data_IF_332750175752
#
_entry.id   IF_332750175752
#
_cell.length_a   1.000
_cell.length_b   1.000
_cell.length_c   1.000
_cell.angle_alpha   90.00
_cell.angle_beta   90.00
_cell.angle_gamma   90.00
#
_symmetry.space_group_name_H-M   'P 1'
#
loop_
_entity.id
_entity.type
_entity.pdbx_description
1 polymer ?
#
# COMPACT_ATOMS: atom_id res chain seq x y z
N UNK A 1 28.98 2.81 -15.94
CA UNK A 1 28.20 3.18 -17.21
C UNK A 1 26.87 3.60 -16.90
N UNK A 2 25.88 4.47 -15.86
CA UNK A 2 24.69 4.22 -15.65
C UNK A 2 24.30 4.43 -16.72
N UNK A 3 23.09 3.64 -17.04
CA UNK A 3 22.60 3.62 -17.74
C UNK A 3 21.18 4.32 -17.37
N UNK A 4 21.18 5.78 -17.43
CA UNK A 4 20.17 6.25 -16.92
C UNK A 4 19.13 6.02 -17.85
N UNK A 5 17.79 5.53 -17.07
CA UNK A 5 16.60 5.18 -17.49
C UNK A 5 15.31 6.72 -17.74
N UNK A 6 15.75 7.25 -18.93
CA UNK A 6 14.68 8.22 -18.98
C UNK A 6 13.79 7.82 -20.08
N UNK A 7 12.48 8.37 -19.18
CA UNK A 7 10.81 7.62 -19.85
C UNK A 7 11.19 8.78 -20.96
N UNK A 8 10.37 8.36 -21.83
CA UNK A 8 9.71 9.25 -23.06
C UNK A 8 8.59 9.18 -22.20
N UNK A 9 7.51 9.93 -21.50
CA UNK A 9 6.53 9.91 -21.36
C UNK A 9 5.21 10.43 -22.48
N UNK A 10 5.12 9.40 -23.42
CA UNK A 10 3.83 9.28 -24.40
C UNK A 10 2.59 10.11 -23.68
N UNK A 11 2.66 11.58 -23.58
CA UNK A 11 1.12 11.64 -23.54
C UNK A 11 -0.01 12.03 -24.45
N UNK A 12 -0.47 10.41 -24.64
CA UNK A 12 -1.91 11.07 -25.49
C UNK A 12 -2.79 10.65 -24.07
N UNK A 13 -3.28 12.17 -23.99
CA UNK A 13 -4.94 12.18 -23.73
C UNK A 13 -5.48 11.94 -24.35
N UNK A 14 -6.32 9.96 -23.74
CA UNK A 14 -7.43 9.94 -23.84
C UNK A 14 -7.74 8.72 -23.51
N UNK A 15 -7.16 8.19 -22.36
CA UNK A 15 -7.07 6.59 -21.27
C UNK A 15 -6.50 6.66 -20.19
N UNK A 16 -7.48 6.87 -19.08
CA UNK A 16 -7.00 7.00 -17.98
C UNK A 16 -6.28 5.92 -17.63
N UNK A 17 -5.44 5.17 -17.88
CA UNK A 17 -4.24 4.34 -17.84
C UNK A 17 -3.81 4.88 -16.73
N UNK A 18 -3.78 4.19 -15.43
CA UNK A 18 -3.57 4.36 -14.14
C UNK A 18 -2.41 3.81 -14.68
N UNK A 19 -0.66 4.57 -14.05
CA UNK A 19 0.75 4.69 -14.31
C UNK A 19 0.79 3.46 -13.44
N UNK A 20 1.14 1.85 -13.93
CA UNK A 20 2.16 1.15 -13.47
C UNK A 20 3.36 2.24 -12.93
N UNK A 21 3.66 2.45 -11.54
CA UNK A 21 5.16 2.78 -10.87
C UNK A 21 6.47 2.35 -11.98
N UNK A 22 6.94 2.99 -12.47
CA UNK A 22 8.48 3.02 -13.07
C UNK A 22 9.05 3.75 -12.12
N UNK A 23 9.95 2.96 -11.41
CA UNK A 23 10.79 3.37 -10.51
C UNK A 23 12.25 3.48 -11.08
N UNK A 24 13.05 4.89 -11.24
CA UNK A 24 14.64 4.50 -11.16
C UNK A 24 15.27 3.32 -9.44
N UNK A 25 16.06 2.58 -9.81
CA UNK A 25 16.67 2.44 -8.83
C UNK A 25 17.06 3.16 -7.66
N UNK A 26 17.50 3.92 -7.92
CA UNK A 26 17.72 5.13 -6.76
C UNK A 26 16.34 5.38 -5.91
N UNK A 27 15.35 5.43 -6.74
CA UNK A 27 14.12 5.90 -6.05
C UNK A 27 13.22 4.25 -5.56
N UNK A 28 13.46 3.36 -5.97
CA UNK A 28 13.19 2.07 -5.48
C UNK A 28 13.82 1.64 -4.23
N UNK A 29 14.91 1.93 -4.35
CA UNK A 29 15.84 1.83 -3.10
C UNK A 29 15.81 2.57 -1.88
N UNK A 30 15.64 4.12 -2.23
CA UNK A 30 14.81 5.00 -1.15
C UNK A 30 13.28 4.48 -0.37
N UNK A 31 12.43 4.02 -1.56
CA UNK A 31 11.25 3.72 -1.38
C UNK A 31 11.45 2.10 -0.08
N UNK A 32 12.30 1.37 -0.29
CA UNK A 32 12.07 0.20 0.20
C UNK A 32 13.27 0.57 1.49
N UNK A 33 13.83 1.63 1.76
CA UNK A 33 14.61 1.95 2.47
C UNK A 33 14.19 3.42 3.30
N UNK A 34 13.02 3.62 3.29
CA UNK A 34 12.53 4.70 4.10
C UNK A 34 11.36 4.84 4.03
N UNK A 35 10.52 4.72 2.77
CA UNK A 35 8.98 4.68 2.58
C UNK A 35 8.34 3.79 2.80
N UNK A 36 7.08 4.10 3.04
CA UNK A 36 6.33 3.12 2.87
C UNK A 36 5.36 2.17 2.03
N UNK A 37 5.47 0.61 1.95
CA UNK A 37 5.00 0.01 0.58
C UNK A 37 3.91 -0.90 1.24
N UNK A 38 3.34 -1.53 0.40
CA UNK A 38 2.59 -2.80 0.60
C UNK A 38 2.63 -3.98 -0.50
N UNK A 39 3.21 -5.41 -0.26
CA UNK A 39 3.24 -5.79 -0.87
C UNK A 39 1.72 -7.15 -0.79
N UNK A 40 1.34 -7.32 -1.75
CA UNK A 40 0.00 -8.61 -1.85
C UNK A 40 -0.17 -9.02 -2.57
N UNK A 41 -0.67 -10.04 -3.05
CA UNK A 41 -0.54 -10.88 -4.23
C UNK A 41 -2.00 -11.65 -4.10
N UNK A 42 -2.25 -12.19 -5.22
CA UNK A 42 -3.54 -13.30 -5.33
C UNK A 42 -3.18 -14.62 -5.87
N UNK A 43 -1.82 -15.13 -5.42
CA UNK A 43 -1.45 -16.64 -5.45
C UNK A 43 -2.14 -17.28 -4.55
N UNK A 44 -2.14 -18.86 -4.36
CA UNK A 44 -2.49 -20.01 -3.70
C UNK A 44 -1.80 -19.90 -2.22
N UNK A 45 -3.51 -19.76 -1.49
CA UNK A 45 -3.02 -19.84 0.17
C UNK A 45 -2.86 -21.29 0.49
N UNK A 46 -1.55 -21.75 1.02
CA UNK A 46 -0.90 -22.59 1.63
C UNK A 46 -2.04 -23.19 3.11
N UNK A 47 -2.49 -22.20 3.13
CA UNK A 47 -3.86 -22.53 4.57
C UNK A 47 -4.72 -23.18 4.46
N UNK A 48 -5.06 -22.34 3.31
CA UNK A 48 -6.84 -23.08 3.03
C UNK A 48 -6.84 -24.60 1.71
N UNK A 49 -7.28 -25.39 2.20
CA UNK A 49 -6.78 -26.71 1.17
C UNK A 49 -7.54 -26.66 -0.10
N UNK A 50 -8.80 -26.06 0.06
CA UNK A 50 -9.70 -25.61 -1.51
C UNK A 50 -8.82 -24.53 -2.64
N UNK A 51 -7.96 -23.46 -1.86
CA UNK A 51 -7.10 -22.79 -2.22
C UNK A 51 -5.97 -23.12 -2.91
N UNK A 52 -5.53 -24.19 -2.72
CA UNK A 52 -4.81 -24.83 -3.57
C UNK A 52 -4.87 -26.25 -4.86
N UNK A 53 -6.31 -26.15 -4.48
CA UNK A 53 -7.01 -26.77 -5.93
C UNK A 53 -7.16 -26.03 -6.59
N UNK A 54 -6.84 -24.79 -6.86
CA UNK A 54 -7.88 -23.73 -7.75
C UNK A 54 -6.84 -24.00 -9.28
N UNK A 55 -7.62 -23.74 -10.50
CA UNK A 55 -6.38 -24.05 -11.51
C UNK A 55 -5.89 -22.02 -11.50
N UNK A 56 -4.69 -22.35 -12.38
CA UNK A 56 -4.05 -21.53 -12.99
C UNK A 56 -5.03 -20.24 -13.33
N UNK A 57 -6.01 -20.49 -14.14
CA UNK A 57 -6.96 -19.64 -15.57
C UNK A 57 -7.45 -19.25 -13.62
N UNK A 58 -8.12 -19.78 -12.71
CA UNK A 58 -9.04 -18.79 -11.52
C UNK A 58 -7.76 -18.20 -10.63
N UNK A 59 -6.66 -18.33 -10.79
CA UNK A 59 -5.51 -17.72 -9.88
C UNK A 59 -5.21 -16.29 -10.95
N UNK A 60 -4.95 -16.39 -12.48
CA UNK A 60 -5.08 -15.38 -13.18
C UNK A 60 -6.24 -14.33 -13.28
N UNK A 61 -7.23 -14.84 -13.14
CA UNK A 61 -8.48 -14.19 -12.92
C UNK A 61 -8.23 -13.47 -11.71
N UNK A 62 -8.40 -13.91 -10.52
CA UNK A 62 -8.03 -13.57 -9.36
C UNK A 62 -7.25 -12.70 -8.99
N UNK A 63 -5.95 -12.70 -9.43
CA UNK A 63 -5.14 -11.76 -9.79
C UNK A 63 -5.51 -10.75 -10.76
N UNK A 64 -5.99 -10.56 -11.88
CA UNK A 64 -6.48 -9.84 -12.45
C UNK A 64 -7.51 -9.02 -11.70
N UNK A 65 -8.20 -9.17 -10.93
CA UNK A 65 -9.29 -8.60 -10.06
C UNK A 65 -8.86 -7.90 -8.55
N UNK A 66 -7.49 -8.57 -8.37
CA UNK A 66 -6.88 -7.50 -7.66
C UNK A 66 -6.15 -6.37 -8.53
N UNK A 67 -5.83 -6.80 -9.66
CA UNK A 67 -5.24 -5.59 -10.24
C UNK A 67 -6.49 -4.54 -10.57
N UNK A 68 -7.31 -4.68 -10.75
CA UNK A 68 -8.41 -3.86 -11.65
C UNK A 68 -9.07 -3.35 -10.43
N UNK A 69 -8.86 -4.00 -8.85
CA UNK A 69 -9.15 -3.30 -7.36
C UNK A 69 -8.02 -2.19 -7.59
N UNK A 70 -6.68 -2.20 -7.07
CA UNK A 70 -5.68 -1.68 -6.93
C UNK A 70 -5.88 -0.46 -7.84
N UNK A 71 -6.39 -0.59 -9.02
CA UNK A 71 -6.89 0.60 -10.19
C UNK A 71 -7.71 1.38 -10.08
N UNK A 72 -9.30 0.48 -9.56
CA UNK A 72 -10.48 1.62 -9.11
C UNK A 72 -10.06 2.32 -7.79
N UNK A 73 -9.40 2.23 -7.05
CA UNK A 73 -8.97 2.55 -5.81
C UNK A 73 -7.80 3.81 -5.80
N UNK A 74 -7.15 3.70 -7.03
CA UNK A 74 -5.55 5.07 -7.68
C UNK A 74 -4.76 4.54 -6.65
N UNK A 75 -4.59 3.42 -6.39
CA UNK A 75 -3.16 2.89 -5.92
C UNK A 75 -2.21 2.86 -7.11
N UNK A 76 -1.21 3.70 -6.60
CA UNK A 76 -0.08 3.23 -7.31
C UNK A 76 0.55 2.14 -6.93
N UNK A 77 1.05 1.17 -8.13
CA UNK A 77 1.98 0.11 -8.06
C UNK A 77 2.42 -0.19 -8.88
N UNK A 78 3.02 -1.53 -8.90
CA UNK A 78 4.08 -2.29 -10.05
C UNK A 78 3.81 -3.31 -9.37
N UNK A 79 3.86 -4.31 -10.50
CA UNK A 79 3.91 -6.00 -10.71
C UNK A 79 5.42 -6.30 -10.08
N UNK A 80 4.87 -7.54 -8.92
CA UNK A 80 6.31 -7.96 -8.60
C UNK A 80 6.14 -9.30 -8.38
N UNK A 81 7.24 -9.96 -8.91
CA UNK A 81 7.72 -11.46 -8.70
C UNK A 81 8.00 -11.93 -7.80
N UNK A 82 7.06 -12.78 -6.95
CA UNK A 82 8.20 -13.62 -5.65
C UNK A 82 8.45 -15.14 -6.36
N UNK A 83 8.88 -15.48 -5.40
CA UNK A 83 9.99 -16.96 -5.84
C UNK A 83 9.81 -17.57 -4.45
N UNK A 84 8.68 -18.37 -3.56
CA UNK A 84 9.41 -18.58 -2.51
C UNK A 84 8.94 -20.32 -2.22
N UNK A 85 9.84 -21.10 -1.89
CA UNK A 85 9.80 -22.58 -1.66
C UNK A 85 9.72 -23.44 -3.30
N UNK A 86 10.10 -22.26 -4.14
CA UNK A 86 9.91 -22.98 -5.76
C UNK A 86 8.68 -22.71 -5.83
N UNK A 87 7.96 -22.47 -5.62
CA UNK A 87 6.72 -21.36 -5.92
C UNK A 87 6.34 -19.95 -6.59
N UNK A 88 6.21 -19.95 -8.05
CA UNK A 88 6.26 -18.60 -8.28
C UNK A 88 5.43 -18.00 -8.23
N UNK A 89 4.99 -16.74 -7.54
CA UNK A 89 3.63 -15.92 -7.68
C UNK A 89 3.76 -14.54 -7.90
N UNK A 90 2.72 -13.85 -8.71
CA UNK A 90 2.60 -12.55 -9.46
C UNK A 90 1.85 -11.48 -7.99
N UNK A 91 2.73 -10.48 -7.41
CA UNK A 91 2.18 -9.81 -6.61
C UNK A 91 2.31 -8.26 -7.26
N UNK A 92 1.12 -7.19 -6.12
CA UNK A 92 1.70 -5.82 -6.51
C UNK A 92 2.12 -5.08 -5.28
N UNK A 93 3.88 -4.56 -5.85
CA UNK A 93 4.25 -3.67 -4.76
C UNK A 93 3.59 -2.25 -4.97
N UNK A 94 2.66 -1.58 -3.96
CA UNK A 94 2.04 -0.53 -3.79
C UNK A 94 2.99 0.45 -2.81
N UNK A 95 3.07 1.33 -3.24
CA UNK A 95 4.03 2.63 -2.62
C UNK A 95 2.36 3.44 -2.12
N UNK A 96 3.15 3.69 -0.58
CA UNK A 96 2.60 4.81 0.21
C UNK A 96 2.52 5.85 0.35
N UNK A 97 1.48 6.61 0.06
CA UNK A 97 1.63 8.00 -0.60
C UNK A 97 1.95 8.61 0.80
N UNK A 98 0.78 8.61 1.84
CA UNK A 98 1.08 9.17 3.32
C UNK A 98 1.69 8.48 4.22
N UNK A 99 2.13 9.54 4.65
CA UNK A 99 3.30 9.78 6.08
C UNK A 99 2.97 9.99 7.25
N UNK A 100 1.68 10.32 7.49
CA UNK A 100 0.66 10.79 8.08
C UNK A 100 0.32 9.53 9.70
N UNK A 101 -0.21 9.66 10.84
CA UNK A 101 -0.12 8.71 11.64
C UNK A 101 -1.18 8.01 11.56
N UNK A 102 -2.34 7.53 10.80
CA UNK A 102 -3.55 7.28 10.32
C UNK A 102 -3.04 5.56 9.95
N UNK A 103 -2.11 4.99 10.14
CA UNK A 103 -1.50 4.15 9.81
C UNK A 103 -1.90 2.72 10.02
N UNK A 104 -3.08 2.88 11.12
CA UNK A 104 -3.96 2.33 11.56
C UNK A 104 -5.04 1.80 10.54
N UNK A 105 -5.26 2.61 10.22
CA UNK A 105 -6.98 2.52 9.00
C UNK A 105 -6.14 1.88 7.91
N UNK A 106 -5.19 2.25 7.03
CA UNK A 106 -4.53 1.90 5.60
C UNK A 106 -4.19 0.51 6.13
N UNK A 107 -3.31 0.43 7.07
CA UNK A 107 -3.27 -1.15 7.53
C UNK A 107 -4.46 -1.80 7.39
N UNK A 108 -5.32 -1.67 8.05
CA UNK A 108 -6.44 -2.05 7.90
C UNK A 108 -7.33 -2.49 6.81
N UNK A 109 -7.36 -1.04 5.88
CA UNK A 109 -7.60 -1.24 4.21
C UNK A 109 -6.95 -2.36 3.47
N UNK A 110 -5.62 -2.64 3.87
CA UNK A 110 -4.97 -3.42 2.96
C UNK A 110 -5.27 -5.50 3.51
N UNK A 111 -5.41 -5.29 5.21
CA UNK A 111 -5.74 -5.99 5.37
C UNK A 111 -7.04 -6.86 5.21
N UNK A 112 -8.01 -6.02 4.97
CA UNK A 112 -8.99 -6.61 4.21
C UNK A 112 -9.18 -6.79 3.27
N UNK A 113 -7.97 -6.13 2.26
CA UNK A 113 -8.16 -6.74 0.92
C UNK A 113 -7.47 -7.83 0.83
N UNK A 114 -5.98 -8.30 1.36
CA UNK A 114 -5.60 -9.56 1.28
C UNK A 114 -6.75 -10.86 2.00
N UNK A 115 -7.70 -10.14 2.97
CA UNK A 115 -8.49 -11.01 3.18
C UNK A 115 -9.79 -11.56 1.82
N UNK A 116 -9.96 -10.43 1.44
CA UNK A 116 -11.12 -10.51 0.11
C UNK A 116 -10.62 -11.58 -0.99
N UNK A 117 -8.44 -11.45 -1.35
CA UNK A 117 -8.08 -12.89 -2.16
C UNK A 117 -7.49 -13.64 -1.49
N UNK A 118 -8.26 -14.30 -0.67
CA UNK A 118 -7.87 -15.26 0.79
C UNK A 118 -6.20 -15.07 0.49
N UNK A 119 -5.33 -14.30 0.73
CA UNK A 119 -3.84 -14.25 1.05
C UNK A 119 -3.64 -14.38 2.28
N UNK A 120 -2.30 -15.23 2.33
CA UNK A 120 -2.35 -16.03 3.83
C UNK A 120 -1.66 -14.43 4.62
N UNK A 121 -0.76 -14.05 3.92
CA UNK A 121 -0.54 -12.64 4.72
C UNK A 121 -0.20 -11.62 3.61
N UNK A 122 0.41 -10.58 4.55
CA UNK A 122 0.36 -9.61 3.21
C UNK A 122 2.04 -8.69 3.81
N UNK A 123 2.95 -8.41 3.17
CA UNK A 123 3.70 -7.54 3.81
C UNK A 123 3.11 -5.95 3.93
N UNK A 124 3.42 -5.23 4.86
CA UNK A 124 3.32 -3.72 5.14
C UNK A 124 4.42 -3.15 5.69
N UNK A 125 4.65 -2.35 4.89
CA UNK A 125 5.96 -1.45 5.51
C UNK A 125 5.72 -0.37 5.45
N UNK A 126 5.98 0.85 6.60
CA UNK A 126 5.67 2.45 6.87
C UNK A 126 6.92 2.71 7.26
N UNK A 127 7.79 3.74 6.87
CA UNK A 127 8.68 4.80 7.72
C UNK A 127 8.05 5.39 8.71
N UNK A 128 8.23 5.36 9.95
CA UNK A 128 7.54 6.11 11.21
C UNK A 128 8.61 7.44 11.34
N UNK A 129 8.54 8.60 10.86
CA UNK A 129 9.98 9.68 11.39
C UNK A 129 8.77 9.87 12.48
N UNK A 130 9.91 9.77 13.10
CA UNK A 130 9.59 10.51 14.55
C UNK A 130 10.79 11.66 14.81
N UNK A 131 10.53 12.55 15.38
CA UNK A 131 10.90 13.83 15.22
C UNK A 131 12.74 14.29 16.03
N UNK A 132 13.22 12.49 15.39
CA UNK A 132 14.62 12.44 16.06
C UNK A 132 14.92 11.25 15.26
N UNK A 133 13.88 10.22 14.77
CA UNK A 133 14.52 8.61 14.10
C UNK A 133 13.56 8.50 13.19
N UNK A 134 14.11 7.87 12.19
CA UNK A 134 13.22 6.99 11.00
C UNK A 134 13.56 5.76 11.29
N UNK A 135 12.12 5.14 11.90
CA UNK A 135 12.17 3.92 11.93
C UNK A 135 11.47 3.49 10.81
N UNK A 136 11.89 2.55 9.88
CA UNK A 136 11.02 1.63 9.06
C UNK A 136 10.53 0.57 9.90
N UNK A 137 9.46 0.37 10.23
CA UNK A 137 8.28 -0.58 10.58
C UNK A 137 8.36 -1.83 9.35
N UNK A 138 8.42 -2.96 9.41
CA UNK A 138 8.43 -3.82 7.86
C UNK A 138 7.16 -5.05 8.86
N UNK A 139 6.03 -5.53 8.60
CA UNK A 139 5.74 -6.48 9.15
C UNK A 139 4.99 -7.52 8.07
N UNK A 140 5.04 -9.09 8.47
CA UNK A 140 4.23 -9.71 7.97
C UNK A 140 3.19 -9.86 8.57
N UNK A 141 1.69 -9.28 8.01
CA UNK A 141 0.56 -9.28 8.51
C UNK A 141 -0.28 -10.82 8.04
N UNK A 142 -0.64 -11.43 9.00
CA UNK A 142 -1.49 -12.78 7.99
C UNK A 142 -2.89 -12.00 8.02
N UNK A 143 -3.46 -12.66 6.83
CA UNK A 143 -4.85 -12.00 6.62
C UNK A 143 -5.94 -13.15 6.48
N UNK A 144 -5.41 -14.22 6.37
CA UNK A 144 -6.65 -15.98 6.65
C UNK A 144 -5.66 -16.68 7.37
N UNK A 145 -6.19 -17.48 7.83
CA UNK A 145 -5.87 -19.09 8.96
C UNK A 145 -5.88 -18.97 10.14
N UNK A 146 -5.64 -19.53 10.76
CA UNK A 146 -5.24 -19.95 11.98
C UNK A 146 -4.58 -18.78 12.81
N UNK A 147 -3.78 -17.79 12.27
CA UNK A 147 -3.01 -16.68 13.08
C UNK A 147 -3.25 -15.44 12.05
N UNK A 148 -4.87 -15.37 11.56
CA UNK A 148 -5.47 -14.04 11.08
C UNK A 148 -5.08 -13.17 11.94
N UNK A 149 -4.90 -11.79 11.19
CA UNK A 149 -4.54 -10.74 12.60
C UNK A 149 -2.99 -10.60 13.44
N UNK A 150 -2.69 -11.57 13.33
CA UNK A 150 -1.60 -11.42 13.67
C UNK A 150 -0.30 -11.09 12.89
N UNK A 151 1.05 -11.02 13.49
CA UNK A 151 1.92 -10.11 12.47
C UNK A 151 3.33 -10.30 13.08
N UNK A 152 4.20 -10.67 11.94
CA UNK A 152 5.88 -10.68 12.57
C UNK A 152 6.43 -9.49 12.33
N UNK A 153 7.28 -9.16 13.10
CA UNK A 153 8.50 -7.87 12.63
C UNK A 153 9.26 -8.60 11.29
N UNK A 154 9.92 -7.20 10.68
CA UNK A 154 10.82 -7.88 9.54
C UNK A 154 11.92 -6.50 10.37
N UNK A 155 13.17 -7.03 9.42
CA UNK A 155 14.24 -6.66 9.15
C UNK A 155 14.39 -5.43 8.56
N UNK A 156 13.85 -5.44 7.44
CA UNK A 156 13.72 -4.83 6.27
C UNK A 156 14.13 -5.74 4.98
N UNK A 157 14.74 -4.95 4.05
CA UNK A 157 14.85 -5.51 2.59
C UNK A 157 16.71 -6.03 2.87
N UNK A 158 16.92 -6.92 2.26
CA UNK A 158 17.88 -7.00 1.42
C UNK A 158 18.25 -7.36 -0.09
N UNK A 159 19.44 -6.51 -1.08
CA UNK A 159 19.76 -6.38 -1.99
C UNK A 159 20.22 -7.99 -2.36
N UNK A 160 19.90 -8.35 -3.73
CA UNK A 160 20.64 -9.86 -4.00
C UNK A 160 21.14 -9.34 -5.55
N UNK A 161 22.27 -9.17 -5.91
CA UNK A 161 22.97 -9.19 -6.43
C UNK A 161 23.22 -9.98 -8.02
N UNK A 162 23.12 -11.47 -7.63
CA UNK A 162 23.32 -13.07 -8.18
C UNK A 162 22.82 -13.84 -7.93
N UNK A 163 22.26 -15.26 -8.41
CA UNK A 163 22.17 -16.37 -8.15
C UNK A 163 21.44 -16.96 -6.95
N UNK A 164 20.20 -16.24 -6.77
CA UNK A 164 19.31 -16.54 -5.81
C UNK A 164 18.13 -17.52 -6.26
N UNK A 165 17.87 -18.60 -5.66
CA UNK A 165 17.11 -19.82 -6.60
C UNK A 165 15.77 -19.54 -6.50
N UNK A 166 15.63 -18.77 -4.86
CA UNK A 166 14.35 -19.37 -3.64
C UNK A 166 14.19 -18.00 -2.59
N UNK A 167 13.04 -17.62 -2.31
CA UNK A 167 13.24 -16.86 -1.20
C UNK A 167 13.32 -15.25 -1.74
N UNK A 168 13.03 -14.61 -2.83
CA UNK A 168 13.33 -13.44 -3.22
C UNK A 168 12.14 -12.55 -4.20
N UNK A 169 11.70 -11.67 -4.00
CA UNK A 169 11.22 -10.80 -5.01
C UNK A 169 11.69 -9.96 -5.91
N UNK A 170 11.25 -9.89 -6.97
CA UNK A 170 11.63 -9.14 -8.47
C UNK A 170 11.06 -8.26 -8.67
N UNK A 171 11.25 -6.74 -9.23
CA UNK A 171 10.35 -5.65 -9.51
C UNK A 171 11.47 -5.67 -10.90
N UNK A 172 10.46 -5.19 -11.63
CA UNK A 172 10.84 -4.56 -13.46
C UNK A 172 10.71 -3.34 -13.10
N UNK A 173 12.35 -2.56 -13.20
CA UNK A 173 12.56 -1.60 -12.95
C UNK A 173 12.42 -0.30 -14.41
N UNK A 174 13.05 -1.24 -15.42
CA UNK A 174 12.82 -0.71 -16.89
C UNK A 174 12.78 -2.07 -17.65
N UNK A 175 12.10 -1.92 -19.28
CA UNK A 175 12.61 -3.56 -19.86
C UNK A 175 13.82 -4.10 -19.97
N UNK A 176 14.95 -3.94 -19.08
CA UNK A 176 16.30 -4.77 -19.54
C UNK A 176 16.64 -4.46 -18.43
N UNK A 177 16.53 -3.63 -16.79
CA UNK A 177 16.79 -3.72 -15.74
C UNK A 177 15.73 -3.90 -14.58
N UNK A 178 15.96 -5.21 -14.14
CA UNK A 178 14.64 -5.69 -13.12
C UNK A 178 16.03 -5.69 -11.62
N UNK A 179 15.24 -5.28 -10.24
CA UNK A 179 15.94 -5.40 -9.31
C UNK A 179 15.27 -6.40 -8.17
N UNK A 180 16.40 -7.21 -7.42
CA UNK A 180 15.82 -8.73 -6.83
C UNK A 180 16.67 -8.25 -5.55
N UNK A 181 15.58 -8.22 -4.23
CA UNK A 181 15.31 -8.13 -3.04
C UNK A 181 14.72 -9.10 -2.39
N UNK A 182 15.09 -9.75 -0.96
CA UNK A 182 14.02 -9.98 0.42
C UNK A 182 13.95 -9.40 1.20
N UNK A 183 12.93 -10.13 1.78
CA UNK A 183 12.48 -9.29 2.88
C UNK A 183 12.81 -10.52 4.27
N UNK A 184 13.10 -9.90 5.32
CA UNK A 184 13.78 -10.58 6.59
C UNK A 184 12.77 -10.84 7.64
N UNK A 185 12.07 -11.76 7.32
CA UNK A 185 11.48 -11.59 9.00
C UNK A 185 11.71 -12.40 10.28
N UNK A 186 11.49 -11.85 11.41
CA UNK A 186 11.76 -12.29 12.86
C UNK A 186 10.52 -13.68 13.12
N UNK A 187 10.72 -14.63 12.30
CA UNK A 187 9.49 -15.88 12.73
C UNK A 187 9.55 -16.59 14.23
N UNK A 188 10.63 -15.81 15.27
CA UNK A 188 10.70 -16.26 16.38
C UNK A 188 9.75 -15.96 17.52
N UNK A 189 9.49 -14.37 16.77
CA UNK A 189 8.17 -13.27 17.70
C UNK A 189 7.25 -12.98 16.73
N UNK A 190 5.93 -13.88 17.58
CA UNK A 190 4.60 -13.53 16.49
C UNK A 190 4.32 -12.61 17.58
N UNK A 191 3.44 -11.61 16.96
CA UNK A 191 2.87 -10.54 17.82
C UNK A 191 1.15 -10.49 17.60
N UNK A 192 0.49 -10.91 19.12
CA UNK A 192 -0.88 -10.75 18.42
C UNK A 192 -1.16 -9.45 18.03
N UNK A 193 -2.45 -8.62 17.72
CA UNK A 193 -3.01 -7.40 17.77
C UNK A 193 -3.17 -6.77 19.19
N UNK A 194 -2.33 -6.22 19.37
CA UNK A 194 -3.14 -5.41 20.74
C UNK A 194 -4.34 -5.05 20.50
N UNK A 195 -4.71 -6.09 21.10
CA UNK A 195 -6.55 -5.97 21.56
C UNK A 195 -7.45 -4.66 21.03
N UNK A 196 -7.61 -4.73 19.73
CA UNK A 196 -9.15 -3.69 19.66
C UNK A 196 -10.04 -4.82 20.39
N UNK A 197 -10.45 -3.63 21.33
CA UNK A 197 -11.68 -3.93 22.35
C UNK A 197 -12.65 -4.22 21.04
N UNK A 198 -13.76 -5.70 21.24
CA UNK A 198 -14.42 -5.43 20.42
C UNK A 198 -14.80 -5.11 20.44
N UNK A 199 -14.83 -4.66 18.77
CA UNK A 199 -16.26 -3.94 17.80
C UNK A 199 -17.00 -4.89 17.55
N UNK A 200 -17.70 -5.26 19.14
CA UNK A 200 -19.27 -5.48 18.77
C UNK A 200 -20.24 -4.55 19.57
N UNK A 201 -20.00 -3.92 19.33
CA UNK A 201 -21.61 -2.91 19.78
C UNK A 201 -22.14 -1.86 18.21
N UNK A 202 -22.96 -2.35 17.57
CA UNK A 202 -23.19 -1.39 16.79
C UNK A 202 -24.61 -0.50 17.70
N UNK A 203 -24.25 0.15 18.28
CA UNK A 203 -24.74 1.45 18.94
C UNK A 203 -23.90 2.66 18.29
N UNK A 204 -24.44 3.59 18.08
CA UNK A 204 -24.28 4.21 17.06
C UNK A 204 -24.48 5.89 18.16
N UNK A 205 -23.07 6.26 18.64
CA UNK A 205 -23.17 8.32 18.77
C UNK A 205 -22.20 8.48 18.18
N UNK A 206 -20.78 7.92 17.87
CA UNK A 206 -19.80 8.73 17.23
C UNK A 206 -20.16 9.14 15.87
N UNK A 207 -20.94 8.98 15.47
CA UNK A 207 -21.61 9.81 13.78
C UNK A 207 -22.23 10.70 14.17
N UNK A 208 -22.56 11.15 15.56
CA UNK A 208 -23.26 12.88 16.09
C UNK A 208 -22.16 13.41 16.21
N UNK A 209 -21.29 13.52 16.20
CA UNK A 209 -19.58 14.12 17.34
C UNK A 209 -18.81 14.66 15.46
N UNK A 210 -18.61 13.66 15.02
CA UNK A 210 -18.62 13.62 13.46
C UNK A 210 -19.21 14.96 12.44
N UNK A 211 -20.26 14.68 12.48
CA UNK A 211 -21.12 15.61 11.74
C UNK A 211 -21.31 16.96 12.16
N UNK A 212 -21.49 17.13 13.88
CA UNK A 212 -21.18 18.24 14.62
C UNK A 212 -19.55 18.90 13.91
N UNK A 213 -18.52 18.46 14.18
CA UNK A 213 -17.72 18.89 13.75
C UNK A 213 -17.37 19.39 12.07
N UNK A 214 -17.77 18.58 11.20
CA UNK A 214 -17.87 19.05 9.61
C UNK A 214 -18.69 20.30 9.46
N UNK A 215 -19.84 20.34 10.19
CA UNK A 215 -21.03 21.35 10.17
C UNK A 215 -20.29 22.54 10.84
N UNK A 216 -19.53 22.24 12.18
CA UNK A 216 -18.92 23.72 12.34
C UNK A 216 -17.65 24.07 11.48
N UNK A 217 -16.75 23.15 10.64
CA UNK A 217 -15.79 23.60 9.97
C UNK A 217 -16.82 23.92 8.21
N UNK A 218 -17.66 23.81 7.81
CA UNK A 218 -18.55 24.03 6.88
C UNK A 218 -18.91 25.67 7.07
N UNK A 219 -19.20 26.08 8.42
CA UNK A 219 -19.98 27.13 8.63
C UNK A 219 -19.23 28.63 8.24
N UNK A 220 -17.16 27.87 9.19
CA UNK A 220 -16.52 28.34 9.38
C UNK A 220 -15.69 28.96 7.60
N UNK A 221 -15.91 28.04 6.64
CA UNK A 221 -15.82 28.33 5.41
C UNK A 221 -16.43 29.58 4.99
N UNK A 222 -17.66 29.23 4.97
CA UNK A 222 -18.71 30.17 4.38
C UNK A 222 -18.97 31.65 5.23
N UNK A 223 -18.09 31.78 6.00
CA UNK A 223 -18.27 32.94 7.02
C UNK A 223 -16.88 33.70 6.35
N UNK A 224 -15.96 32.72 6.23
CA UNK A 224 -14.23 33.39 5.33
C UNK A 224 -15.05 33.44 3.77
N UNK A 225 -15.66 32.72 3.11
CA UNK A 225 -16.21 33.10 2.18
C UNK A 225 -16.80 34.58 1.69
N UNK A 226 -17.81 34.99 2.37
CA UNK A 226 -18.45 36.22 2.53
C UNK A 226 -17.34 37.76 2.82
N UNK A 227 -16.37 37.13 4.24
CA UNK A 227 -15.47 38.53 4.55
C UNK A 227 -14.65 38.52 3.29
N UNK A 228 -14.44 37.33 2.83
CA UNK A 228 -13.81 37.55 1.08
C UNK A 228 -14.72 38.36 -0.06
N UNK A 229 -16.02 37.92 -0.04
CA UNK A 229 -16.81 38.80 -0.94
C UNK A 229 -16.79 40.19 -0.91
N UNK A 230 -17.12 40.69 0.61
CA UNK A 230 -17.37 41.68 0.81
C UNK A 230 -16.14 43.03 1.04
N UNK A 231 -14.64 42.12 1.08
CA UNK A 231 -13.37 42.62 0.47
C UNK A 231 -13.31 43.47 -0.71
N UNK A 232 -13.62 42.15 -1.70
CA UNK A 232 -13.77 42.60 -2.88
C UNK A 232 -14.61 43.72 -3.52
N UNK A 233 -15.81 43.86 -3.03
CA UNK A 233 -16.75 45.02 -3.07
C UNK A 233 -16.26 45.80 -2.85
N UNK A 234 -15.34 46.27 -1.63
CA UNK A 234 -14.72 47.43 -0.81
C UNK A 234 -13.52 48.08 -2.31
N UNK A 235 -12.79 46.84 -2.47
CA UNK A 235 -11.91 47.47 -3.33
C UNK A 235 -12.28 47.89 -4.61
N UNK A 236 -13.35 47.42 -4.91
CA UNK A 236 -14.06 48.16 -6.13
C UNK A 236 -14.51 49.52 -6.29
N UNK A 237 -15.04 50.14 -5.24
CA UNK A 237 -15.42 51.19 -4.72
C UNK A 237 -14.68 52.28 -4.64
N UNK A 238 -13.25 52.24 -4.55
CA UNK A 238 -12.27 52.88 -3.88
C UNK A 238 -11.65 53.15 -5.86
N UNK A 239 -11.97 52.86 -6.89
CA UNK A 239 -11.75 52.69 -8.46
C UNK A 239 -12.43 53.39 -8.89
N UNK A 240 -13.27 54.16 -8.83
CA UNK A 240 -14.25 54.95 -9.60
C UNK A 240 -14.30 56.71 -8.73
#
# INVERSE_FOLDING_TARGET
LVTNCYLEVISTLTTTTIASGVYSQQSFVHLLSVGGYVIISAGRNPSIPTDMNLSDRQIDHRTDTLKADLEKNLYLFSTVLGVYDGGREVSFFISLHDRRDDSLHERQQFMKMGTKYNQDSIIYTKGITDKYFMNVTQQLIYTTGQHMGNWVQGKGYVEFHKNVTDNYSEIQLCPTHSYVFSLNFNFTQMFVPMSATPLCDCTLPQLIETNALVEHQLANIKANQRRLEDLIDLEFDFTS
#
